data_IF_065032954181
#
_entry.id   IF_065032954181
#
_cell.length_a   1.000
_cell.length_b   1.000
_cell.length_c   1.000
_cell.angle_alpha   90.00
_cell.angle_beta   90.00
_cell.angle_gamma   90.00
#
_symmetry.space_group_name_H-M   'P 1'
#
loop_
_entity.id
_entity.type
_entity.pdbx_description
1 polymer ?
#
# COMPACT_ATOMS: atom_id res chain seq x y z
N UNK A 1 12.26 -12.19 -13.96
CA UNK A 1 12.29 -10.82 -13.11
C UNK A 1 12.60 -11.50 -11.95
N UNK A 2 13.79 -10.78 -11.20
CA UNK A 2 14.11 -10.85 -9.91
C UNK A 2 13.06 -9.68 -8.91
N UNK A 3 12.79 -10.01 -7.71
CA UNK A 3 11.68 -9.29 -6.93
C UNK A 3 12.63 -8.57 -6.06
N UNK A 4 13.10 -7.30 -6.18
CA UNK A 4 13.89 -6.96 -5.15
C UNK A 4 13.80 -6.92 -3.80
N UNK A 5 14.74 -7.19 -2.74
CA UNK A 5 14.44 -7.87 -1.43
C UNK A 5 14.06 -7.16 -0.16
N UNK A 6 13.67 -5.38 -1.30
CA UNK A 6 13.06 -4.67 -0.23
C UNK A 6 11.61 -4.54 -0.86
N UNK A 7 10.91 -5.29 -1.67
CA UNK A 7 9.52 -5.40 -1.97
C UNK A 7 9.05 -6.78 -1.19
N UNK A 8 10.08 -7.71 -0.99
CA UNK A 8 9.90 -9.46 -0.20
C UNK A 8 9.52 -8.65 1.74
N UNK A 9 10.32 -7.74 2.21
CA UNK A 9 10.82 -7.23 3.16
C UNK A 9 9.04 -6.37 3.74
N UNK A 10 8.59 -5.16 2.15
CA UNK A 10 7.43 -4.56 2.42
C UNK A 10 6.47 -5.39 2.88
N UNK A 11 6.12 -6.80 1.92
CA UNK A 11 4.92 -7.66 1.48
C UNK A 11 5.32 -7.99 2.82
N UNK A 12 6.26 -8.76 3.64
CA UNK A 12 6.57 -9.79 4.94
C UNK A 12 5.29 -8.70 5.78
N UNK A 13 5.84 -7.10 5.83
CA UNK A 13 5.10 -6.26 6.96
C UNK A 13 3.82 -6.14 6.47
N UNK A 14 3.20 -5.97 5.25
CA UNK A 14 1.78 -6.04 5.28
C UNK A 14 1.01 -7.06 5.27
N UNK A 15 1.76 -8.23 5.06
CA UNK A 15 0.99 -9.35 5.60
C UNK A 15 1.24 -9.55 7.09
N UNK A 16 2.09 -9.34 7.44
CA UNK A 16 1.99 -8.99 9.17
C UNK A 16 1.09 -7.94 10.16
N UNK A 17 1.12 -7.10 9.34
CA UNK A 17 0.67 -5.87 9.70
C UNK A 17 1.28 -4.86 10.68
N UNK A 18 2.38 -4.85 10.50
CA UNK A 18 3.66 -4.44 10.84
C UNK A 18 4.34 -3.29 10.52
N UNK A 19 3.54 -2.86 9.11
CA UNK A 19 3.91 -1.50 7.87
C UNK A 19 3.78 -0.34 9.28
N UNK A 20 4.47 0.34 9.23
CA UNK A 20 4.88 1.60 9.94
C UNK A 20 3.75 2.23 9.64
N UNK A 21 2.52 2.59 9.37
CA UNK A 21 1.84 3.65 9.24
C UNK A 21 1.42 4.36 10.42
N UNK A 22 0.93 5.80 10.26
CA UNK A 22 0.68 6.42 11.42
C UNK A 22 0.14 6.13 12.38
N UNK A 23 -0.94 5.56 12.77
CA UNK A 23 -1.72 4.57 13.54
C UNK A 23 -0.96 3.52 14.30
N UNK A 24 -0.39 2.92 13.30
CA UNK A 24 0.43 2.18 13.55
C UNK A 24 1.42 1.92 14.81
N UNK A 25 1.99 3.48 14.44
CA UNK A 25 3.34 3.95 15.12
C UNK A 25 2.51 5.06 16.60
N UNK A 26 1.76 5.36 16.12
CA UNK A 26 1.22 5.88 17.53
C UNK A 26 0.87 4.88 18.62
N UNK A 27 0.32 3.31 17.57
CA UNK A 27 0.06 2.78 18.84
C UNK A 27 0.92 2.13 19.51
N UNK A 28 2.31 1.98 19.02
CA UNK A 28 3.65 1.76 19.60
C UNK A 28 4.60 3.02 20.51
N UNK A 29 3.82 3.76 20.59
CA UNK A 29 4.50 4.95 21.63
C UNK A 29 5.24 5.95 20.34
N UNK A 30 5.40 5.41 19.49
CA UNK A 30 6.45 6.63 18.43
C UNK A 30 5.77 7.49 18.35
N UNK A 31 6.10 8.86 18.13
CA UNK A 31 5.59 10.26 18.02
C UNK A 31 5.66 9.91 17.08
N UNK A 32 4.70 10.57 16.31
CA UNK A 32 3.96 11.11 15.15
C UNK A 32 4.13 12.72 14.99
N UNK A 33 4.88 13.23 13.90
CA UNK A 33 4.60 15.14 13.60
C UNK A 33 3.58 15.57 13.13
N UNK A 34 2.63 16.26 13.79
CA UNK A 34 1.65 16.73 13.29
C UNK A 34 0.32 16.19 13.29
N UNK A 35 0.11 15.27 12.83
CA UNK A 35 -1.27 14.43 12.88
C UNK A 35 -1.32 13.09 12.30
N UNK A 36 -2.30 12.15 12.74
CA UNK A 36 -2.34 10.48 12.50
C UNK A 36 -2.92 10.42 11.49
N UNK A 37 -3.48 11.85 11.07
CA UNK A 37 -4.23 11.58 9.79
C UNK A 37 -3.61 11.71 8.22
N UNK A 38 -4.03 10.93 6.83
CA UNK A 38 -3.54 11.44 5.91
C UNK A 38 -4.21 12.84 5.13
N UNK A 39 -3.24 13.08 4.78
CA UNK A 39 -3.53 14.63 4.23
C UNK A 39 -4.45 14.53 3.07
N UNK A 40 -4.58 14.23 2.37
CA UNK A 40 -5.57 13.81 1.28
C UNK A 40 -7.00 14.00 1.70
N UNK A 41 -7.39 13.36 2.64
CA UNK A 41 -8.76 12.11 2.76
C UNK A 41 -9.71 12.80 4.56
N UNK A 42 -8.49 13.55 5.23
CA UNK A 42 -8.06 13.94 6.82
C UNK A 42 -8.86 13.03 7.89
N UNK A 43 -8.83 11.33 7.22
CA UNK A 43 -8.95 10.45 8.32
C UNK A 43 -7.46 9.22 8.60
N UNK A 44 -8.20 8.64 9.40
CA UNK A 44 -6.96 8.38 10.11
C UNK A 44 -5.97 7.18 9.06
N UNK A 45 -4.93 7.03 8.95
CA UNK A 45 -3.98 6.57 8.21
C UNK A 45 -4.00 5.18 8.87
N UNK A 46 -4.67 4.51 8.31
CA UNK A 46 -4.83 2.59 8.58
C UNK A 46 -4.08 2.35 7.30
N UNK A 47 -3.78 0.34 7.31
CA UNK A 47 -3.55 0.51 6.33
C UNK A 47 -4.79 0.31 4.88
N UNK A 48 -5.69 -0.17 5.68
CA UNK A 48 -6.91 0.43 4.66
C UNK A 48 -6.73 1.20 4.03
N UNK A 49 -7.05 2.52 4.57
CA UNK A 49 -7.25 3.58 4.11
C UNK A 49 -6.26 4.11 3.54
N UNK A 50 -4.89 3.51 4.01
CA UNK A 50 -3.79 3.92 2.38
C UNK A 50 -3.54 2.93 1.40
N UNK A 51 -3.82 2.01 1.49
CA UNK A 51 -3.60 0.87 0.26
C UNK A 51 -5.36 0.98 -0.45
N UNK A 52 -6.89 0.84 0.22
CA UNK A 52 -7.69 0.81 -0.39
C UNK A 52 -8.85 2.05 -0.66
N UNK A 53 -8.54 2.73 0.25
CA UNK A 53 -9.84 3.68 0.82
C UNK A 53 -9.47 5.26 0.47
N UNK A 54 -8.16 5.25 0.38
CA UNK A 54 -7.47 6.97 -0.05
C UNK A 54 -7.55 7.44 -1.23
N UNK A 55 -8.01 8.32 -1.86
CA UNK A 55 -7.97 8.62 -3.51
C UNK A 55 -6.96 8.21 -4.25
N UNK A 56 -5.65 7.94 -3.70
CA UNK A 56 -4.17 8.00 -4.44
C UNK A 56 -4.74 6.55 -5.18
N UNK A 57 -4.94 5.46 -3.86
CA UNK A 57 -4.99 4.10 -3.80
C UNK A 57 -6.23 3.67 -4.80
N UNK A 58 -7.69 4.46 -4.77
CA UNK A 58 -8.50 4.14 -5.68
C UNK A 58 -8.29 4.51 -7.18
N UNK A 59 -7.38 5.46 -7.36
CA UNK A 59 -6.99 6.31 -8.69
C UNK A 59 -6.46 5.36 -9.67
N UNK A 60 -4.97 4.96 -8.52
CA UNK A 60 -4.18 3.88 -9.03
C UNK A 60 -4.57 2.41 -9.85
N UNK A 61 -5.38 2.17 -8.63
CA UNK A 61 -6.44 0.58 -8.98
C UNK A 61 -7.40 0.61 -9.85
N UNK A 62 -7.55 1.84 -10.09
CA UNK A 62 -8.63 1.88 -11.33
C UNK A 62 -8.12 2.06 -12.72
N UNK A 63 -7.19 3.24 -13.05
CA UNK A 63 -5.87 3.07 -13.69
C UNK A 63 -5.29 1.86 -14.04
N UNK A 64 -4.98 1.14 -13.11
CA UNK A 64 -4.16 -0.49 -13.50
C UNK A 64 -5.07 -1.24 -13.86
N UNK A 65 -6.15 -1.53 -13.39
CA UNK A 65 -7.50 -2.27 -13.60
C UNK A 65 -7.71 -2.26 -14.97
N UNK A 66 -8.23 -1.16 -15.38
CA UNK A 66 -7.81 -0.62 -17.07
C UNK A 66 -7.11 -0.69 -18.04
N UNK A 67 -5.83 -0.70 -17.20
CA UNK A 67 -4.52 -0.94 -18.41
C UNK A 67 -4.34 -2.43 -18.07
N UNK A 68 -4.32 -3.24 -17.27
CA UNK A 68 -4.37 -4.78 -17.68
C UNK A 68 -6.04 -5.26 -17.82
N UNK A 69 -6.95 -4.73 -18.36
CA UNK A 69 -8.45 -5.31 -18.56
C UNK A 69 -8.76 -6.45 -17.50
N UNK A 70 -8.28 -6.41 -16.33
CA UNK A 70 -8.32 -7.41 -15.45
C UNK A 70 -9.22 -6.80 -14.20
N UNK A 71 -10.23 -7.59 -13.45
CA UNK A 71 -10.83 -7.22 -12.10
C UNK A 71 -9.50 -7.40 -10.77
N UNK A 72 -9.20 -6.75 -9.97
CA UNK A 72 -7.87 -7.38 -9.24
C UNK A 72 -9.12 -7.06 -7.69
N UNK A 73 -9.44 -8.01 -7.10
CA UNK A 73 -9.77 -8.24 -5.50
C UNK A 73 -8.82 -7.44 -4.75
N UNK A 74 -9.46 -5.58 -4.81
CA UNK A 74 -8.66 -4.97 -3.50
C UNK A 74 -9.82 -5.08 -2.17
N UNK A 75 -9.31 -6.32 -1.75
CA UNK A 75 -9.86 -6.02 -0.43
C UNK A 75 -8.74 -6.54 0.98
N UNK A 76 -9.25 -6.24 2.00
CA UNK A 76 -8.56 -6.07 3.17
C UNK A 76 -7.40 -7.37 3.29
N UNK A 77 -8.12 -8.77 2.95
CA UNK A 77 -7.71 -9.91 2.78
C UNK A 77 -6.82 -10.16 1.15
N UNK A 78 -7.69 -9.66 0.39
CA UNK A 78 -6.87 -9.85 -1.33
C UNK A 78 -5.20 -8.77 -1.17
N UNK A 79 -5.20 -7.77 -0.06
CA UNK A 79 -4.21 -6.80 -0.45
C UNK A 79 -3.14 -7.99 0.80
N UNK A 80 -3.58 -8.54 1.69
CA UNK A 80 -2.70 -8.96 2.49
C UNK A 80 -2.08 -10.83 2.26
N UNK A 81 -3.16 -11.28 1.43
CA UNK A 81 -2.95 -12.84 0.67
C UNK A 81 -1.87 -12.45 -0.44
N UNK A 82 -2.42 -11.90 -1.42
CA UNK A 82 -2.12 -11.69 -2.46
C UNK A 82 -3.12 -12.89 -3.20
N UNK A 83 -4.40 -12.98 -3.10
CA UNK A 83 -5.33 -14.08 -3.79
C UNK A 83 -6.01 -13.84 -5.46
N UNK A 84 -4.80 -13.56 -6.49
CA UNK A 84 -5.01 -13.66 -7.47
C UNK A 84 -4.78 -14.45 -8.53
N UNK A 85 -5.74 -15.50 -8.72
CA UNK A 85 -5.02 -16.14 -9.91
C UNK A 85 -4.16 -16.06 -11.30
N UNK A 86 -3.51 -16.07 -11.26
CA UNK A 86 -2.26 -16.65 -11.94
C UNK A 86 -2.66 -17.20 -13.63
N UNK A 87 -3.72 -16.47 -13.94
CA UNK A 87 -4.48 -16.75 -15.70
C UNK A 87 -4.01 -16.76 -16.85
N UNK A 88 -3.62 -17.42 -17.63
CA UNK A 88 -2.82 -17.20 -18.58
C UNK A 88 -1.33 -17.52 -18.68
N UNK A 89 -0.63 -17.59 -18.04
CA UNK A 89 0.86 -17.56 -17.54
C UNK A 89 1.10 -16.09 -17.14
N UNK A 90 0.32 -15.10 -17.06
CA UNK A 90 0.62 -13.81 -16.73
C UNK A 90 0.37 -13.23 -15.46
N UNK A 91 1.37 -12.43 -14.65
CA UNK A 91 2.04 -12.83 -12.79
C UNK A 91 0.60 -11.78 -12.37
N UNK A 92 -0.32 -11.81 -12.39
CA UNK A 92 -1.26 -10.62 -11.84
C UNK A 92 -0.52 -10.07 -10.32
N UNK A 93 -0.24 -11.46 -9.74
CA UNK A 93 0.13 -11.15 -8.35
C UNK A 93 1.60 -10.36 -8.22
N UNK A 94 2.49 -10.35 -9.32
CA UNK A 94 3.78 -9.38 -9.38
C UNK A 94 2.99 -7.88 -9.53
N UNK A 95 1.62 -7.60 -11.00
CA UNK A 95 1.73 -6.64 -10.92
C UNK A 95 0.96 -6.02 -9.66
N UNK A 96 -0.03 -6.64 -9.53
CA UNK A 96 -0.52 -6.48 -7.35
C UNK A 96 0.33 -5.98 -6.51
N UNK A 97 1.36 -7.13 -6.34
CA UNK A 97 3.07 -6.81 -5.51
C UNK A 97 3.49 -5.45 -5.72
N UNK A 98 3.73 -5.14 -7.18
CA UNK A 98 4.31 -4.20 -7.69
C UNK A 98 3.79 -2.81 -7.05
N UNK A 99 2.52 -2.98 -7.54
CA UNK A 99 1.63 -1.70 -7.29
C UNK A 99 1.12 -1.26 -5.66
N UNK A 100 1.35 -2.05 -5.01
CA UNK A 100 1.75 -2.29 -3.17
C UNK A 100 2.59 -1.32 -2.89
N UNK A 101 3.61 -1.78 -3.97
CA UNK A 101 5.25 -1.31 -2.89
C UNK A 101 4.83 -0.26 -3.75
N UNK A 102 4.35 0.75 -4.90
CA UNK A 102 4.79 2.17 -5.54
C UNK A 102 3.85 2.42 -4.81
N UNK A 103 2.64 2.80 -4.17
CA UNK A 103 1.80 3.07 -3.57
C UNK A 103 2.44 3.74 -1.95
N UNK A 104 2.86 2.40 -1.58
CA UNK A 104 3.64 2.61 -0.54
C UNK A 104 5.01 3.48 -0.63
N UNK A 105 5.83 3.29 -1.63
CA UNK A 105 6.66 4.65 -1.44
C UNK A 105 6.08 5.65 -1.59
N UNK A 106 5.19 6.15 -2.70
CA UNK A 106 5.12 7.17 -3.03
C UNK A 106 4.71 8.29 -1.33
N UNK A 107 4.08 6.90 -0.39
CA UNK A 107 3.34 7.76 0.69
C UNK A 107 4.74 7.90 1.93
N UNK A 108 6.04 7.32 1.59
CA UNK A 108 7.18 7.39 2.41
C UNK A 108 7.76 8.45 1.84
N UNK A 109 7.74 8.47 0.61
CA UNK A 109 8.88 9.98 -0.28
C UNK A 109 7.78 11.23 0.57
N UNK A 110 6.75 11.02 0.87
CA UNK A 110 5.70 12.51 1.05
C UNK A 110 5.97 12.75 2.52
N UNK A 111 6.23 11.47 2.97
CA UNK A 111 6.31 11.53 4.21
C UNK A 111 7.62 11.89 4.97
N UNK A 112 8.45 11.38 4.54
CA UNK A 112 9.96 12.11 3.99
C UNK A 112 9.91 13.73 3.95
N UNK A 113 9.41 13.87 3.31
CA UNK A 113 9.39 15.74 2.91
C UNK A 113 8.63 16.38 4.20
N UNK A 114 8.10 15.77 5.19
CA UNK A 114 7.28 16.17 6.40
C UNK A 114 8.59 16.70 7.36
N UNK A 115 9.64 15.49 6.98
CA UNK A 115 10.73 15.82 8.14
C UNK A 115 11.59 16.55 8.31
N UNK A 116 11.62 17.28 6.57
CA UNK A 116 12.53 18.28 6.83
C UNK A 116 12.17 19.75 6.64
N UNK A 117 11.78 20.28 7.49
CA UNK A 117 11.31 21.61 7.97
C UNK A 117 12.29 22.07 8.60
#
# INVERSE_FOLDING_TARGET
MIIPPSVKTFFFKLHSSTLPVKVWLQAKGIDVPWSVDCILCKKPETTEHVFIFCWDAVFFWDVLQRTLKKQLCITQSGIRFLNVSNEDGIPYDMFMLLGLCSIWRSRMAVRHTQYVV
#
